data_IF_608386229150
#
_entry.id   IF_608386229150
#
_cell.length_a   1.000
_cell.length_b   1.000
_cell.length_c   1.000
_cell.angle_alpha   90.00
_cell.angle_beta   90.00
_cell.angle_gamma   90.00
#
_symmetry.space_group_name_H-M   'P 1'
#
loop_
_entity.id
_entity.type
_entity.pdbx_description
1 polymer ?
#
# COMPACT_ATOMS: atom_id res chain seq x y z
N UNK A 1 17.64 14.51 -18.00
CA UNK A 1 19.34 13.69 -17.88
C UNK A 1 20.26 12.93 -18.08
N UNK A 2 19.57 11.43 -18.94
CA UNK A 2 19.93 9.85 -19.17
C UNK A 2 19.78 9.86 -20.56
N UNK A 3 19.12 11.09 -21.45
CA UNK A 3 18.86 10.89 -22.79
C UNK A 3 17.58 9.30 -23.38
N UNK A 4 17.19 9.29 -22.66
CA UNK A 4 15.80 8.30 -22.80
C UNK A 4 15.09 8.54 -24.01
N UNK A 5 14.87 7.27 -24.80
CA UNK A 5 13.80 7.33 -25.62
C UNK A 5 12.37 7.77 -25.51
N UNK A 6 11.77 9.29 -26.50
CA UNK A 6 10.67 9.61 -26.00
C UNK A 6 9.65 8.45 -25.66
N UNK A 7 9.35 7.29 -26.49
CA UNK A 7 8.78 6.49 -25.99
C UNK A 7 8.26 5.88 -24.74
N UNK A 8 9.85 5.85 -24.35
CA UNK A 8 9.90 5.06 -22.60
C UNK A 8 9.52 6.43 -21.80
N UNK A 9 9.88 7.83 -21.92
CA UNK A 9 9.21 9.19 -20.79
C UNK A 9 7.93 8.77 -21.32
N UNK A 10 7.36 8.84 -22.87
CA UNK A 10 5.85 9.03 -22.77
C UNK A 10 5.16 7.85 -21.52
N UNK A 11 5.43 6.54 -21.55
CA UNK A 11 5.20 5.40 -20.61
C UNK A 11 5.48 6.29 -19.33
N UNK A 12 6.10 6.65 -18.45
CA UNK A 12 6.71 7.06 -17.73
C UNK A 12 5.83 8.35 -17.12
N UNK A 13 5.45 9.09 -17.85
CA UNK A 13 4.32 10.13 -17.71
C UNK A 13 2.94 9.81 -17.44
N UNK A 14 2.38 8.59 -18.26
CA UNK A 14 1.36 7.66 -18.04
C UNK A 14 0.53 7.82 -16.62
N UNK A 15 -0.24 8.17 -15.82
CA UNK A 15 -0.63 8.80 -14.41
C UNK A 15 -1.89 7.04 -14.79
N UNK A 16 -1.97 5.88 -14.82
CA UNK A 16 -3.10 5.35 -14.68
C UNK A 16 -3.64 4.95 -13.52
N UNK A 17 -3.41 4.92 -12.24
CA UNK A 17 -3.61 5.29 -11.07
C UNK A 17 -4.54 6.42 -11.03
N UNK A 18 -5.90 5.69 -10.59
CA UNK A 18 -7.04 6.39 -10.16
C UNK A 18 -7.84 6.30 -9.08
N UNK A 19 -8.21 6.70 -8.06
CA UNK A 19 -9.25 6.18 -6.53
C UNK A 19 -10.71 6.56 -6.89
N UNK A 20 -10.46 7.54 -8.21
CA UNK A 20 -12.60 7.82 -8.44
C UNK A 20 -12.64 9.00 -7.23
N UNK A 21 -13.75 8.55 -7.34
CA UNK A 21 -14.00 10.14 -6.41
C UNK A 21 -14.35 9.51 -4.44
N UNK A 22 -13.32 9.00 -4.11
CA UNK A 22 -12.68 8.82 -2.66
C UNK A 22 -12.01 9.79 -2.40
N UNK A 23 -12.51 9.67 -0.89
CA UNK A 23 -11.51 11.03 -0.97
C UNK A 23 -9.96 10.57 -0.59
N UNK A 24 -9.75 9.32 -0.19
CA UNK A 24 -8.38 8.73 0.02
C UNK A 24 -8.41 7.57 -0.57
N UNK A 25 -6.94 6.79 -1.24
CA UNK A 25 -7.03 5.94 -1.55
C UNK A 25 -6.36 4.77 0.00
N UNK A 26 -6.44 3.61 0.32
CA UNK A 26 -5.44 3.34 1.08
C UNK A 26 -4.35 3.56 1.42
N UNK A 27 -3.39 3.23 0.06
CA UNK A 27 -2.12 3.95 0.41
C UNK A 27 -1.86 6.03 0.64
N UNK A 28 -2.93 6.13 0.11
CA UNK A 28 -2.88 7.73 0.62
C UNK A 28 -3.03 7.75 2.16
N UNK A 29 -4.44 6.89 2.49
CA UNK A 29 -4.08 7.00 4.48
C UNK A 29 -3.15 6.57 4.89
N UNK A 30 -2.21 5.53 4.60
CA UNK A 30 -1.69 5.05 5.17
C UNK A 30 -0.49 6.08 5.47
N UNK A 31 -0.24 7.02 4.07
CA UNK A 31 0.71 8.19 4.19
C UNK A 31 1.25 9.20 5.24
N UNK A 32 1.77 10.29 5.12
CA UNK A 32 1.61 10.86 5.79
C UNK A 32 0.49 12.04 5.36
N UNK A 33 -0.29 12.35 6.23
CA UNK A 33 -1.23 13.62 5.85
C UNK A 33 -0.73 15.07 5.80
N UNK A 34 0.36 15.56 6.46
CA UNK A 34 1.42 16.81 5.83
C UNK A 34 1.43 16.59 4.32
N UNK A 35 2.22 15.70 4.29
CA UNK A 35 2.79 15.23 2.77
C UNK A 35 2.10 15.33 1.90
N UNK A 36 1.18 14.37 1.84
CA UNK A 36 0.00 14.39 1.22
C UNK A 36 -0.83 15.70 0.72
N UNK A 37 -0.86 16.51 1.78
CA UNK A 37 -1.65 18.03 1.50
C UNK A 37 0.00 19.16 0.92
N UNK A 38 1.27 18.58 1.29
CA UNK A 38 1.62 19.43 0.57
C UNK A 38 2.45 19.38 -1.17
N UNK A 39 2.02 17.87 -1.32
CA UNK A 39 1.95 17.61 -2.89
C UNK A 39 0.69 18.03 -3.34
N UNK A 40 -0.32 18.26 -2.67
CA UNK A 40 -1.45 18.44 -3.69
C UNK A 40 -1.34 20.46 -3.34
N UNK A 41 -0.78 21.19 -3.03
CA UNK A 41 -0.27 22.37 -3.08
C UNK A 41 0.20 22.81 -3.65
N UNK A 42 1.60 21.95 -3.47
CA UNK A 42 2.65 22.11 -4.82
C UNK A 42 3.41 20.98 -5.61
N UNK A 43 1.72 20.87 -6.31
CA UNK A 43 1.39 19.93 -7.17
C UNK A 43 2.37 20.15 -8.79
N UNK A 44 2.06 21.04 -8.86
CA UNK A 44 2.89 22.03 -10.23
C UNK A 44 4.22 22.00 -9.93
N UNK A 45 4.35 22.40 -8.80
CA UNK A 45 6.36 22.70 -8.38
C UNK A 45 6.92 21.50 -8.47
N UNK A 46 6.09 20.32 -8.47
CA UNK A 46 7.08 19.23 -8.11
C UNK A 46 7.83 18.36 -9.26
N UNK A 47 9.36 18.60 -9.46
CA UNK A 47 9.81 18.13 -10.96
C UNK A 47 10.33 16.63 -10.13
N UNK A 48 10.02 15.42 -11.12
CA UNK A 48 10.55 14.38 -10.85
C UNK A 48 11.20 13.90 -12.04
N UNK A 49 12.65 13.20 -11.86
CA UNK A 49 13.08 12.70 -12.55
C UNK A 49 12.61 11.34 -13.23
N UNK A 50 12.35 11.38 -14.32
CA UNK A 50 11.55 10.27 -15.12
C UNK A 50 12.91 9.00 -14.63
N UNK A 51 13.54 9.04 -14.63
CA UNK A 51 14.68 7.95 -14.15
C UNK A 51 13.99 6.93 -12.94
N UNK A 52 13.27 8.31 -12.07
CA UNK A 52 12.81 7.50 -10.37
C UNK A 52 11.54 6.86 -10.65
N UNK A 53 10.88 7.16 -12.07
CA UNK A 53 9.54 6.17 -11.72
C UNK A 53 10.02 5.26 -12.59
N UNK A 54 11.27 4.59 -12.98
CA UNK A 54 11.72 3.24 -13.47
C UNK A 54 10.83 2.09 -12.65
N UNK A 55 11.20 2.04 -11.54
CA UNK A 55 10.74 0.55 -10.18
C UNK A 55 9.13 0.88 -10.07
N UNK A 56 8.22 1.99 -10.27
CA UNK A 56 7.06 2.12 -10.14
C UNK A 56 6.50 1.76 -11.64
N UNK A 57 7.00 1.83 -13.10
CA UNK A 57 6.57 1.35 -14.59
C UNK A 57 7.01 -0.35 -13.92
N UNK A 58 8.18 -1.31 -13.09
CA UNK A 58 8.01 -2.33 -13.64
C UNK A 58 6.84 -2.92 -12.33
N UNK A 59 6.76 -2.62 -10.84
CA UNK A 59 5.71 -2.58 -10.38
C UNK A 59 4.58 -3.46 -11.36
N UNK A 60 3.84 -1.93 -12.03
CA UNK A 60 2.49 -1.51 -12.80
C UNK A 60 2.77 -3.05 -13.66
N UNK A 61 4.00 -3.41 -14.32
CA UNK A 61 4.13 -4.33 -15.39
C UNK A 61 3.91 -5.82 -15.11
N UNK A 62 4.19 -6.20 -13.58
CA UNK A 62 4.37 -7.32 -13.04
C UNK A 62 2.66 -7.82 -12.24
N UNK A 63 1.89 -6.62 -12.01
CA UNK A 63 0.62 -6.46 -11.94
C UNK A 63 0.16 -6.70 -12.99
N UNK A 64 -0.02 -6.23 -14.22
CA UNK A 64 -0.59 -6.22 -15.23
C UNK A 64 -0.23 -7.84 -15.74
N UNK A 65 0.72 -8.20 -15.54
CA UNK A 65 1.10 -10.03 -16.25
C UNK A 65 0.28 -10.42 -15.16
N UNK A 66 0.21 -10.62 -13.53
CA UNK A 66 -0.58 -11.54 -12.52
C UNK A 66 -1.79 -10.88 -12.73
N UNK A 67 -2.71 -10.47 -13.08
CA UNK A 67 -3.56 -10.15 -13.77
C UNK A 67 -4.11 -11.18 -14.45
N UNK A 68 -3.53 -11.45 -15.18
CA UNK A 68 -3.81 -12.56 -16.73
C UNK A 68 -3.64 -14.17 -15.73
N UNK A 69 -3.12 -14.36 -14.38
CA UNK A 69 -3.49 -15.75 -14.12
C UNK A 69 -4.86 -15.92 -13.43
N UNK A 70 -5.56 -16.63 -14.28
CA UNK A 70 -7.23 -16.88 -13.63
C UNK A 70 -6.95 -17.77 -12.88
N UNK A 71 -7.83 -18.10 -11.94
CA UNK A 71 -8.17 -19.40 -10.81
C UNK A 71 -9.55 -18.89 -10.79
N UNK A 72 -10.48 -20.30 -10.74
CA UNK A 72 -11.38 -20.38 -9.82
C UNK A 72 -11.70 -19.60 -8.63
N UNK A 73 -10.79 -20.10 -7.48
CA UNK A 73 -11.18 -19.39 -6.21
C UNK A 73 -10.60 -18.26 -6.03
N UNK A 74 -9.98 -17.63 -6.52
CA UNK A 74 -9.06 -16.09 -7.03
C UNK A 74 -10.33 -14.87 -7.29
N UNK A 75 -10.57 -13.61 -6.98
CA UNK A 75 -10.73 -12.61 -6.91
C UNK A 75 -9.33 -11.64 -7.19
N UNK A 76 -8.92 -10.99 -8.27
CA UNK A 76 -8.26 -10.32 -8.86
C UNK A 76 -8.61 -9.32 -9.12
N UNK A 77 -7.98 -8.08 -8.31
CA UNK A 77 -7.87 -6.55 -8.63
C UNK A 77 -9.06 -6.12 -8.33
N UNK A 78 -9.41 -6.24 -7.55
CA UNK A 78 -10.94 -6.06 -7.17
C UNK A 78 -10.81 -4.63 -6.04
N UNK A 79 -11.40 -3.19 -6.73
CA UNK A 79 -11.69 -2.01 -5.94
C UNK A 79 -12.96 -2.26 -4.90
N UNK A 80 -12.70 -1.80 -3.90
CA UNK A 80 -13.65 -2.18 -2.35
C UNK A 80 -13.67 -0.64 -2.04
N UNK A 81 -14.75 -0.12 -2.08
CA UNK A 81 -15.01 1.49 -1.36
C UNK A 81 -15.85 1.15 -0.07
N UNK A 82 -15.78 2.11 1.02
CA UNK A 82 -16.03 2.36 2.47
C UNK A 82 -16.08 3.45 2.94
N UNK A 83 -17.31 3.76 3.73
CA UNK A 83 -17.34 5.04 4.20
C UNK A 83 -16.75 4.95 5.55
N UNK A 84 -16.00 5.96 6.47
CA UNK A 84 -15.44 6.15 7.38
C UNK A 84 -15.71 7.56 7.78
N UNK A 85 -16.71 7.86 8.74
CA UNK A 85 -16.48 9.45 9.46
C UNK A 85 -16.54 10.43 8.59
N UNK A 86 -17.80 10.45 7.44
CA UNK A 86 -17.87 11.10 6.40
C UNK A 86 -16.51 11.06 5.22
N UNK A 87 -16.07 10.12 5.06
CA UNK A 87 -14.77 9.94 4.14
C UNK A 87 -14.85 8.88 3.47
N UNK A 88 -14.91 8.93 2.03
CA UNK A 88 -15.20 7.77 1.36
C UNK A 88 -13.34 7.43 1.21
N UNK A 89 -12.89 6.01 1.73
CA UNK A 89 -12.12 5.07 1.74
C UNK A 89 -12.14 4.21 0.45
N UNK A 90 -11.23 3.92 -0.56
CA UNK A 90 -10.98 3.27 -1.86
C UNK A 90 -9.70 2.38 -1.68
N UNK A 91 -9.66 1.00 -1.62
CA UNK A 91 -8.80 -0.13 -1.95
C UNK A 91 -8.68 -0.60 -2.94
N UNK A 92 -7.96 -0.78 -3.84
CA UNK A 92 -7.46 -2.08 -4.84
C UNK A 92 -6.83 -3.01 -4.37
N UNK A 93 -7.80 -4.42 -4.05
CA UNK A 93 -6.86 -5.43 -3.79
C UNK A 93 -6.16 -6.69 -4.69
N UNK A 94 -4.96 -6.22 -4.69
CA UNK A 94 -4.49 -7.27 -5.80
C UNK A 94 -5.08 -8.82 -5.89
N UNK A 95 -5.46 -9.48 -5.08
CA UNK A 95 -5.39 -10.95 -4.53
C UNK A 95 -5.99 -11.27 -3.66
N UNK A 96 -7.51 -11.69 -4.09
CA UNK A 96 -7.84 -11.96 -2.72
C UNK A 96 -8.48 -14.04 -3.07
N UNK A 97 -7.67 -14.73 -2.37
CA UNK A 97 -7.91 -16.08 -2.16
C UNK A 97 -9.12 -16.90 -1.60
N UNK A 98 -10.05 -17.59 -2.19
CA UNK A 98 -11.17 -18.00 -1.88
C UNK A 98 -10.67 -19.11 -0.58
N UNK A 99 -10.92 -19.41 0.69
CA UNK A 99 -11.16 -20.62 1.45
C UNK A 99 -12.31 -20.75 1.89
N UNK A 100 -12.38 -22.21 2.18
CA UNK A 100 -13.95 -22.36 2.47
C UNK A 100 -13.74 -21.78 3.90
N UNK A 101 -12.89 -21.38 5.00
CA UNK A 101 -13.03 -20.76 5.98
C UNK A 101 -12.79 -19.36 6.13
N UNK A 102 -13.00 -18.88 5.01
CA UNK A 102 -12.44 -17.27 4.80
C UNK A 102 -11.73 -17.13 3.62
N UNK A 103 -11.50 -15.66 3.44
CA UNK A 103 -10.51 -15.08 2.22
C UNK A 103 -9.27 -15.06 2.98
N UNK A 104 -7.90 -15.40 2.32
CA UNK A 104 -6.73 -14.81 2.48
C UNK A 104 -6.32 -13.68 1.58
N UNK A 105 -6.12 -12.25 2.21
CA UNK A 105 -5.67 -10.79 1.23
C UNK A 105 -4.43 -11.43 0.98
N UNK A 106 -4.20 -11.23 -0.16
CA UNK A 106 -2.66 -10.75 -0.36
C UNK A 106 -2.43 -9.55 -1.65
N UNK A 107 -0.93 -8.99 -1.54
CA UNK A 107 -0.77 -8.03 -2.20
C UNK A 107 0.69 -8.27 -2.94
N UNK A 108 0.40 -7.76 -3.95
CA UNK A 108 2.42 -7.91 -4.55
C UNK A 108 3.09 -6.93 -4.47
N UNK A 109 4.41 -7.47 -3.54
CA UNK A 109 5.30 -6.22 -4.02
C UNK A 109 6.35 -6.54 -4.64
N UNK A 110 6.73 -5.36 -5.52
CA UNK A 110 8.06 -5.67 -6.07
C UNK A 110 9.17 -4.76 -5.11
N UNK A 111 9.86 -5.68 -4.94
CA UNK A 111 11.24 -5.10 -3.88
C UNK A 111 12.38 -5.42 -4.09
N UNK A 112 13.09 -4.82 -3.11
CA UNK A 112 14.79 -5.13 -3.06
C UNK A 112 14.73 -6.27 -1.63
N UNK A 113 15.67 -7.33 -1.86
CA UNK A 113 15.70 -8.27 -0.67
C UNK A 113 15.80 -7.40 0.79
N UNK A 114 17.01 -6.13 0.87
CA UNK A 114 16.82 -5.93 1.83
C UNK A 114 14.80 -5.58 2.76
N UNK A 115 14.18 -5.13 2.41
CA UNK A 115 12.65 -5.19 2.46
C UNK A 115 12.62 -6.34 2.87
N UNK A 116 12.76 -7.04 2.07
CA UNK A 116 11.95 -8.40 2.96
C UNK A 116 12.76 -9.00 3.74
N UNK A 117 13.89 -8.47 4.04
CA UNK A 117 14.41 -9.37 5.61
C UNK A 117 13.53 -8.29 6.70
N UNK A 118 13.49 -7.14 6.67
CA UNK A 118 13.18 -6.29 7.44
C UNK A 118 11.82 -5.92 7.80
N UNK A 119 11.15 -5.68 8.48
CA UNK A 119 9.79 -5.37 8.79
C UNK A 119 9.40 -3.87 8.47
N UNK A 120 7.75 -4.48 7.73
CA UNK A 120 7.42 -3.36 6.68
C UNK A 120 6.26 -2.71 6.98
N UNK A 121 6.25 -1.71 8.08
CA UNK A 121 4.96 -1.78 8.96
C UNK A 121 3.61 -1.04 7.58
N UNK A 122 4.31 -0.26 6.90
CA UNK A 122 3.39 -0.23 5.43
C UNK A 122 2.41 -0.81 4.79
N UNK A 123 3.39 -2.38 4.85
CA UNK A 123 2.64 -3.18 4.15
C UNK A 123 1.35 -4.29 4.82
N UNK A 124 1.85 -3.77 6.66
CA UNK A 124 0.88 -4.48 7.62
C UNK A 124 -0.05 -3.71 7.57
N UNK A 125 -0.16 -2.38 7.60
CA UNK A 125 -1.37 -1.10 8.04
C UNK A 125 -2.29 -1.45 6.47
N UNK A 126 -1.57 -1.64 5.49
CA UNK A 126 -2.14 -1.58 4.05
C UNK A 126 -2.75 -2.90 3.68
N UNK A 127 -2.57 -3.87 4.15
CA UNK A 127 -3.34 -5.35 4.00
C UNK A 127 -4.31 -5.09 5.17
N UNK A 128 -4.06 -4.83 6.77
CA UNK A 128 -5.29 -4.64 7.51
C UNK A 128 -6.55 -4.17 6.80
N UNK A 129 -6.02 -2.86 6.04
CA UNK A 129 -7.27 -1.90 5.88
C UNK A 129 -7.93 -2.55 4.88
N UNK A 130 -6.82 -3.22 3.99
CA UNK A 130 -8.00 -4.09 2.98
C UNK A 130 -8.69 -5.54 3.77
N UNK A 131 -8.09 -6.14 4.69
CA UNK A 131 -8.92 -6.67 5.14
C UNK A 131 -10.17 -6.61 5.87
N UNK A 132 -9.99 -4.91 6.52
CA UNK A 132 -10.83 -4.64 7.08
C UNK A 132 -12.62 -3.88 5.99
N UNK A 133 -11.97 -3.59 4.93
CA UNK A 133 -12.61 -3.34 3.51
C UNK A 133 -13.50 -4.62 3.47
N UNK A 134 -12.70 -6.23 2.97
CA UNK A 134 -13.38 -7.00 2.49
C UNK A 134 -14.38 -7.51 3.89
N UNK A 135 -14.43 -7.19 4.67
CA UNK A 135 -15.45 -7.51 5.96
C UNK A 135 -16.77 -6.40 6.05
N UNK A 136 -15.88 -5.50 5.98
CA UNK A 136 -16.83 -4.71 5.89
C UNK A 136 -17.96 -4.25 4.78
N UNK A 137 -17.73 -4.64 3.76
CA UNK A 137 -17.71 -4.89 2.61
C UNK A 137 -18.91 -5.97 2.07
N UNK A 138 -17.98 -6.82 1.98
CA UNK A 138 -18.33 -8.42 1.34
C UNK A 138 -19.58 -9.16 2.64
N UNK A 139 -18.98 -8.93 3.96
CA UNK A 139 -19.68 -9.77 4.81
C UNK A 139 -18.59 -10.96 4.86
N UNK A 140 -17.59 -11.12 4.22
CA UNK A 140 -16.65 -12.28 4.20
C UNK A 140 -15.40 -12.18 5.36
N UNK A 141 -15.71 -13.01 6.18
CA UNK A 141 -14.32 -13.55 7.37
C UNK A 141 -13.18 -13.24 6.42
N UNK A 142 -12.11 -12.63 6.95
CA UNK A 142 -10.59 -12.66 6.31
C UNK A 142 -9.94 -13.84 7.73
N UNK A 143 -9.04 -14.51 6.43
CA UNK A 143 -8.04 -15.30 7.67
C UNK A 143 -6.88 -15.24 7.92
N UNK A 144 -6.34 -15.01 7.13
CA UNK A 144 -4.89 -14.38 6.52
C UNK A 144 -4.56 -13.18 5.77
N UNK A 145 -3.13 -12.85 6.07
CA UNK A 145 -2.61 -11.48 5.03
C UNK A 145 -1.41 -11.99 4.43
N UNK A 146 -1.35 -12.10 3.60
CA UNK A 146 0.31 -12.20 2.60
C UNK A 146 0.90 -11.50 1.75
N UNK A 147 1.99 -11.34 2.00
CA UNK A 147 2.73 -10.03 0.94
C UNK A 147 3.22 -11.22 0.19
N UNK A 148 3.60 -11.53 -1.19
CA UNK A 148 3.88 -11.91 -2.47
C UNK A 148 4.82 -11.11 -2.87
N UNK A 149 6.47 -11.20 -1.80
CA UNK A 149 7.27 -10.72 -2.58
C UNK A 149 7.88 -11.09 -3.51
N UNK A 150 8.39 -9.87 -4.90
CA UNK A 150 9.08 -10.47 -5.62
C UNK A 150 10.54 -10.03 -5.92
N UNK A 151 11.27 -10.12 -5.20
CA UNK A 151 13.00 -9.36 -5.45
C UNK A 151 13.38 -9.57 -6.38
N UNK A 152 13.79 -8.03 -6.94
CA UNK A 152 14.22 -7.53 -7.97
C UNK A 152 15.87 -7.98 -7.94
N UNK A 153 16.70 -7.71 -7.34
CA UNK A 153 18.24 -7.96 -6.75
C UNK A 153 18.79 -8.71 -6.17
N UNK A 154 17.22 -10.01 -5.94
CA UNK A 154 17.93 -11.01 -6.13
C UNK A 154 19.04 -12.21 -6.09
N UNK A 155 20.07 -12.42 -5.34
CA UNK A 155 21.24 -13.08 -6.02
C UNK A 155 21.46 -14.69 -5.56
N UNK A 156 21.77 -15.75 -6.31
CA UNK A 156 21.63 -16.81 -5.83
C UNK A 156 23.41 -16.82 -4.99
N UNK A 157 24.43 -16.17 -5.57
CA UNK A 157 25.21 -16.28 -4.41
C UNK A 157 25.20 -15.69 -2.98
N UNK A 158 23.87 -14.57 -2.73
CA UNK A 158 24.13 -14.28 -1.83
C UNK A 158 23.22 -15.22 -0.45
N UNK A 159 21.99 -15.84 -1.33
CA UNK A 159 20.95 -16.89 -1.03
C UNK A 159 21.85 -18.04 -0.35
N UNK A 160 23.43 -18.04 -0.75
CA UNK A 160 24.20 -19.65 -0.12
C UNK A 160 25.30 -18.79 0.85
N UNK A 161 25.46 -17.75 0.77
CA UNK A 161 26.35 -17.05 1.68
C UNK A 161 25.94 -16.24 3.21
N UNK A 162 24.22 -15.37 3.02
CA UNK A 162 24.33 -14.80 4.00
C UNK A 162 22.87 -14.77 4.49
N UNK A 163 23.08 -15.03 5.84
CA UNK A 163 22.27 -15.27 6.85
C UNK A 163 21.27 -14.70 6.71
N UNK A 164 19.69 -15.53 7.08
CA UNK A 164 18.48 -14.79 7.24
C UNK A 164 18.05 -13.86 5.47
N UNK A 165 19.02 -13.90 4.21
CA UNK A 165 18.54 -13.75 2.83
C UNK A 165 17.79 -14.50 2.35
N UNK A 166 16.69 -14.42 1.11
CA UNK A 166 15.52 -15.46 0.92
C UNK A 166 16.66 -15.98 0.15
N UNK A 167 15.82 -17.12 0.16
CA UNK A 167 16.17 -18.17 -0.42
C UNK A 167 15.86 -18.62 -2.35
N UNK A 168 14.81 -17.84 -2.22
CA UNK A 168 14.49 -17.64 -3.82
C UNK A 168 13.72 -16.28 -4.23
N UNK A 169 14.10 -15.62 -5.60
CA UNK A 169 13.75 -14.29 -5.78
C UNK A 169 12.37 -13.63 -5.84
N UNK A 170 11.53 -14.71 -4.93
CA UNK A 170 10.27 -14.62 -4.48
C UNK A 170 9.70 -15.55 -3.39
N UNK A 171 9.41 -14.78 -2.60
CA UNK A 171 8.78 -15.12 -0.59
C UNK A 171 7.61 -14.28 -0.97
N UNK A 172 6.59 -15.88 -0.14
CA UNK A 172 5.59 -15.14 0.71
C UNK A 172 6.00 -15.04 2.25
N UNK A 173 4.97 -13.62 2.47
CA UNK A 173 5.60 -13.18 4.04
C UNK A 173 3.99 -13.19 4.85
N UNK A 174 3.97 -14.15 5.77
CA UNK A 174 2.67 -13.70 6.48
C UNK A 174 2.83 -12.26 7.12
N UNK A 175 1.53 -11.64 7.01
CA UNK A 175 1.33 -10.72 8.29
C UNK A 175 0.28 -10.81 9.19
N UNK A 176 0.76 -10.03 10.32
CA UNK A 176 -0.06 -10.17 11.28
C UNK A 176 -1.42 -9.00 10.76
N UNK A 177 -2.48 -10.46 11.03
CA UNK A 177 -4.46 -10.00 10.97
C UNK A 177 -4.41 -9.46 12.33
N UNK A 178 -4.95 -8.19 12.77
CA UNK A 178 -5.17 -7.14 13.57
C UNK A 178 -6.48 -7.47 14.19
N UNK A 179 -7.34 -7.71 15.28
CA UNK A 179 -9.00 -7.63 15.87
C UNK A 179 -9.42 -6.49 14.56
N UNK A 180 -10.58 -7.09 14.20
CA UNK A 180 -11.52 -5.90 13.19
C UNK A 180 -11.74 -4.80 14.12
N UNK A 181 -11.69 -4.52 15.65
CA UNK A 181 -11.65 -3.19 16.60
C UNK A 181 -10.57 -2.50 16.04
N UNK A 182 -9.01 -2.91 16.18
CA UNK A 182 -7.79 -2.15 16.21
C UNK A 182 -7.76 -2.49 14.24
N UNK A 183 -8.16 -2.42 13.59
CA UNK A 183 -8.35 -2.22 12.00
C UNK A 183 -9.14 -1.26 12.35
N UNK A 184 -10.38 -1.03 12.79
CA UNK A 184 -11.48 -0.42 12.58
C UNK A 184 -10.86 0.90 13.53
N UNK A 185 -10.48 1.22 14.53
CA UNK A 185 -9.40 2.56 15.13
C UNK A 185 -8.55 2.89 14.17
N UNK A 186 -7.58 1.76 13.81
CA UNK A 186 -7.03 2.59 12.95
C UNK A 186 -6.75 3.56 11.97
N UNK A 187 -7.97 3.11 10.93
CA UNK A 187 -8.71 3.18 9.73
C UNK A 187 -9.54 4.89 10.51
N UNK A 188 -9.90 5.22 11.37
CA UNK A 188 -10.52 6.54 12.42
C UNK A 188 -10.01 7.08 12.63
N UNK A 189 -8.42 6.64 13.17
CA UNK A 189 -7.57 7.52 13.71
C UNK A 189 -6.91 8.36 12.48
N UNK A 190 -6.56 7.44 11.59
CA UNK A 190 -6.24 7.85 9.94
C UNK A 190 -7.09 8.77 9.36
N UNK A 191 -8.37 8.60 9.45
CA UNK A 191 -9.33 9.40 8.52
C UNK A 191 -9.03 11.17 9.70
N UNK A 192 -9.07 10.53 10.74
CA UNK A 192 -8.97 12.06 11.49
C UNK A 192 -7.88 12.74 11.15
N UNK A 193 -6.88 12.31 11.27
CA UNK A 193 -5.28 12.82 10.86
C UNK A 193 -5.34 13.35 9.73
N UNK A 194 -5.82 12.99 8.33
CA UNK A 194 -6.04 13.60 7.02
C UNK A 194 -6.93 14.82 6.87
N UNK A 195 -8.35 14.30 7.81
CA UNK A 195 -9.15 15.72 7.95
C UNK A 195 -8.84 16.57 8.44
N UNK A 196 -8.47 16.61 9.80
CA UNK A 196 -7.17 17.84 9.80
C UNK A 196 -6.61 18.42 9.03
N UNK A 197 -5.37 17.64 8.71
CA UNK A 197 -5.02 18.34 7.65
C UNK A 197 -5.41 18.85 6.72
N UNK A 198 -6.43 18.63 5.72
CA UNK A 198 -7.09 18.94 4.94
C UNK A 198 -7.59 20.34 5.51
N UNK A 199 -8.28 20.52 6.19
CA UNK A 199 -9.19 21.57 6.97
C UNK A 199 -8.08 22.31 6.92
N UNK A 200 -6.94 21.87 7.68
CA UNK A 200 -5.72 23.02 7.90
C UNK A 200 -5.21 23.78 6.52
N UNK A 201 -5.03 22.95 5.49
CA UNK A 201 -4.84 23.52 4.23
C UNK A 201 -6.28 24.29 3.66
N UNK A 202 -7.34 24.39 3.89
CA UNK A 202 -8.11 25.05 3.32
C UNK A 202 -8.01 26.36 4.37
N UNK A 203 -8.14 26.13 5.22
CA UNK A 203 -8.40 27.53 6.35
C UNK A 203 -7.01 28.73 6.32
N UNK A 204 -5.70 27.70 5.49
CA UNK A 204 -5.05 28.40 5.42
C UNK A 204 -3.88 28.44 7.19
N UNK A 205 -4.01 27.88 7.81
CA UNK A 205 -3.75 27.33 9.61
C UNK A 205 -2.63 26.24 9.02
N UNK A 206 -1.27 26.27 9.74
CA UNK A 206 -0.23 25.17 9.94
C UNK A 206 -0.67 24.14 9.72
N UNK A 207 -0.43 23.17 8.91
CA UNK A 207 -0.24 22.04 8.63
C UNK A 207 0.22 21.22 9.58
N UNK A 208 -0.18 20.13 10.35
CA UNK A 208 -0.03 19.45 11.42
C UNK A 208 1.41 18.61 10.76
N UNK A 209 2.40 18.70 12.24
CA UNK A 209 3.78 18.48 12.31
C UNK A 209 3.68 16.43 11.18
N UNK A 210 4.62 16.05 10.76
CA UNK A 210 4.76 15.01 10.19
C UNK A 210 5.27 13.99 11.76
N UNK A 211 4.47 13.41 12.06
CA UNK A 211 4.20 12.40 13.26
C UNK A 211 5.12 11.18 12.61
N UNK A 212 6.09 10.78 12.87
CA UNK A 212 6.93 9.36 12.78
C UNK A 212 6.12 8.33 12.82
N UNK A 213 5.60 7.37 11.83
CA UNK A 213 4.58 6.19 11.95
C UNK A 213 4.76 5.46 13.43
N UNK A 214 6.10 5.58 13.59
CA UNK A 214 7.00 4.84 14.83
C UNK A 214 6.03 5.33 16.06
N UNK A 215 5.63 6.38 16.48
CA UNK A 215 4.66 6.56 17.53
C UNK A 215 3.09 6.39 17.80
N UNK A 216 2.30 6.42 16.16
CA UNK A 216 1.50 5.87 16.08
C UNK A 216 0.79 4.39 16.86
N UNK A 217 1.66 3.61 16.34
CA UNK A 217 1.32 2.38 16.13
C UNK A 217 1.68 1.27 17.87
N UNK A 218 2.69 2.39 18.61
CA UNK A 218 2.69 2.06 19.74
C UNK A 218 1.45 2.16 20.48
N UNK A 219 0.76 0.97 21.09
CA UNK A 219 -0.31 1.04 22.65
C UNK A 219 0.50 2.25 23.55
N UNK A 220 0.12 3.56 24.29
CA UNK A 220 0.84 3.64 25.29
C UNK A 220 1.08 2.95 26.38
N UNK A 221 2.13 2.27 26.53
CA UNK A 221 1.94 1.20 27.30
C UNK A 221 2.72 2.19 28.22
N UNK A 222 2.17 2.66 29.07
CA UNK A 222 2.20 3.62 30.50
C UNK A 222 2.86 2.70 31.42
N UNK A 223 3.84 3.12 31.39
CA UNK A 223 4.87 2.43 33.00
C UNK A 223 4.20 3.57 33.96
#
# INVERSE_FOLDING_TARGET
KYNLPQTFVNVLHRNTYTKGKAHASVTELISSPRITQLRKLHWDDIEEDVADKVWAIFGTAIHAVLELGKDENHVIEQRLHANVDGWDISGAIDLQRMEPDGVVVCDYKTTGAWAVMNDKKDWEQQLNIYAWLVEKVKKTPVKSLEIIAIIRDWSRRDAQVKEGYPEAPIKVIDVPLWSFEDRENFIKERVRLHSNASFALETGSDLPESVSYTHLTLPTILL
#
